data_IF_528964219653
#
_entry.id   IF_528964219653
#
_cell.length_a   1.000
_cell.length_b   1.000
_cell.length_c   1.000
_cell.angle_alpha   90.00
_cell.angle_beta   90.00
_cell.angle_gamma   90.00
#
_symmetry.space_group_name_H-M   'P 1'
#
loop_
_entity.id
_entity.type
_entity.pdbx_description
1 polymer ?
#
# COMPACT_ATOMS: atom_id res chain seq x y z
N UNK A 1 40.38 24.83 -48.28
CA UNK A 1 39.46 23.78 -49.06
C UNK A 1 39.55 22.54 -48.49
N UNK A 2 38.01 22.25 -48.43
CA UNK A 2 37.44 21.00 -47.57
C UNK A 2 37.42 20.56 -46.37
N UNK A 3 35.99 20.89 -46.08
CA UNK A 3 35.12 20.47 -45.47
C UNK A 3 35.44 19.04 -44.60
N UNK A 4 34.74 19.07 -43.44
CA UNK A 4 33.41 18.23 -43.39
C UNK A 4 33.53 18.05 -41.55
N UNK A 5 32.42 18.95 -41.67
CA UNK A 5 31.54 18.21 -39.98
C UNK A 5 30.97 17.13 -39.57
N UNK A 6 31.69 16.64 -38.70
CA UNK A 6 30.70 15.30 -37.93
C UNK A 6 30.53 15.59 -36.36
N UNK A 7 28.88 16.20 -36.55
CA UNK A 7 28.28 16.29 -35.49
C UNK A 7 27.80 14.49 -35.19
N UNK A 8 28.29 13.66 -34.04
CA UNK A 8 27.83 12.32 -33.56
C UNK A 8 27.16 12.37 -32.33
N UNK A 9 25.92 12.45 -32.67
CA UNK A 9 24.76 11.85 -31.77
C UNK A 9 25.16 12.18 -29.96
N UNK A 10 24.08 12.98 -29.78
CA UNK A 10 23.05 13.17 -28.74
C UNK A 10 22.61 11.66 -28.25
N UNK A 11 22.92 10.97 -27.24
CA UNK A 11 22.80 10.19 -26.25
C UNK A 11 21.32 10.23 -25.01
N UNK A 12 19.96 11.07 -25.64
CA UNK A 12 18.88 10.90 -25.44
C UNK A 12 18.82 10.00 -24.23
N UNK A 13 19.14 10.34 -22.50
CA UNK A 13 18.59 9.81 -21.70
C UNK A 13 17.40 9.54 -21.49
N UNK A 14 16.34 8.69 -22.35
CA UNK A 14 15.34 8.54 -22.39
C UNK A 14 14.71 8.30 -20.99
N UNK A 15 14.04 9.73 -20.16
CA UNK A 15 12.86 9.51 -19.25
C UNK A 15 12.69 8.63 -18.15
N UNK A 16 13.28 8.48 -16.95
CA UNK A 16 12.61 7.29 -15.91
C UNK A 16 12.00 8.21 -15.39
N UNK A 17 10.98 8.57 -15.81
CA UNK A 17 9.46 9.45 -14.81
C UNK A 17 8.40 9.65 -15.60
N UNK A 18 8.03 7.71 -16.04
CA UNK A 18 6.71 7.89 -16.43
C UNK A 18 5.42 6.85 -15.92
N UNK A 19 5.73 6.72 -14.38
CA UNK A 19 5.03 5.58 -13.50
C UNK A 19 3.80 5.93 -13.20
N UNK A 20 3.81 7.60 -12.31
CA UNK A 20 2.91 7.70 -11.86
C UNK A 20 1.46 8.56 -13.31
N UNK A 21 1.72 8.54 -14.29
CA UNK A 21 0.94 9.15 -15.35
C UNK A 21 -0.26 7.75 -15.69
N UNK A 22 0.25 6.74 -15.39
CA UNK A 22 -0.82 5.66 -15.69
C UNK A 22 -1.94 5.06 -14.85
N UNK A 23 -1.77 5.75 -13.88
CA UNK A 23 -2.24 5.22 -12.28
C UNK A 23 -3.21 6.79 -12.04
N UNK A 24 -4.70 6.51 -12.38
CA UNK A 24 -5.61 7.31 -12.60
C UNK A 24 -5.72 8.42 -11.07
N UNK A 25 -6.41 7.73 -9.87
CA UNK A 25 -6.14 7.95 -8.69
C UNK A 25 -6.82 6.61 -7.81
N UNK A 26 -6.46 6.78 -6.36
CA UNK A 26 -7.19 5.74 -5.54
C UNK A 26 -7.79 6.86 -4.28
N UNK A 27 -9.00 5.44 -4.42
CA UNK A 27 -10.35 5.84 -3.39
C UNK A 27 -10.14 5.20 -2.45
N UNK A 28 -10.40 5.83 -0.74
CA UNK A 28 -10.32 5.36 0.17
C UNK A 28 -11.27 5.03 1.10
N UNK A 29 -11.07 4.49 2.10
CA UNK A 29 -12.83 4.32 2.64
C UNK A 29 -12.39 3.44 3.56
N UNK A 30 -13.07 3.80 4.84
CA UNK A 30 -13.18 3.07 6.76
C UNK A 30 -13.36 4.24 7.96
N UNK A 31 -13.36 3.72 9.28
CA UNK A 31 -13.46 4.24 9.89
C UNK A 31 -12.42 4.32 11.20
N UNK A 32 -11.13 3.85 10.30
CA UNK A 32 -9.99 3.91 11.29
C UNK A 32 -8.52 4.48 10.32
N UNK A 33 -9.29 5.10 9.06
CA UNK A 33 -8.54 6.04 7.99
C UNK A 33 -7.44 6.87 8.38
N UNK A 34 -6.39 7.13 8.87
CA UNK A 34 -5.19 8.03 9.26
C UNK A 34 -5.69 9.22 8.19
N UNK A 35 -6.17 9.14 6.83
CA UNK A 35 -6.57 10.26 6.16
C UNK A 35 -8.08 10.14 5.96
N UNK A 36 -8.38 11.04 6.07
CA UNK A 36 -9.63 11.27 5.80
C UNK A 36 -10.24 10.19 4.46
N UNK A 37 -11.38 9.37 4.70
CA UNK A 37 -12.23 9.01 3.16
C UNK A 37 -12.25 9.89 2.16
N UNK A 38 -11.63 9.19 0.74
CA UNK A 38 -11.97 10.06 -0.12
C UNK A 38 -11.00 9.63 -1.92
N UNK A 39 -10.95 10.56 -2.49
CA UNK A 39 -9.97 10.28 -3.50
C UNK A 39 -8.65 10.94 -3.41
N UNK A 40 -7.78 10.49 -3.98
CA UNK A 40 -7.05 11.17 -3.42
C UNK A 40 -5.83 10.91 -5.35
N UNK A 41 -5.37 12.04 -5.69
CA UNK A 41 -4.26 11.60 -6.53
C UNK A 41 -2.87 11.13 -6.09
N UNK A 42 -2.62 10.38 -7.10
CA UNK A 42 -0.97 9.69 -6.53
C UNK A 42 0.21 10.37 -6.52
N UNK A 43 1.07 10.26 -5.37
CA UNK A 43 1.98 10.87 -5.15
C UNK A 43 3.19 9.57 -5.34
N UNK A 44 4.20 10.23 -5.87
CA UNK A 44 5.75 9.27 -5.74
C UNK A 44 6.78 9.80 -4.77
N UNK A 45 7.18 9.15 -4.15
CA UNK A 45 8.35 8.95 -3.37
C UNK A 45 9.39 8.00 -3.80
N UNK A 46 10.78 8.27 -4.12
CA UNK A 46 11.59 7.79 -4.04
C UNK A 46 11.53 6.37 -5.59
N UNK A 47 10.88 6.97 -6.83
CA UNK A 47 10.52 5.80 -7.26
C UNK A 47 9.12 4.98 -7.03
N UNK A 48 8.65 5.36 -6.02
CA UNK A 48 7.56 3.99 -5.65
C UNK A 48 5.96 5.17 -5.50
N UNK A 49 5.23 4.35 -6.06
CA UNK A 49 3.52 4.69 -5.51
C UNK A 49 3.27 5.06 -4.26
N UNK A 50 3.03 5.87 -3.42
CA UNK A 50 2.63 5.85 -1.65
C UNK A 50 0.98 5.93 -1.85
N UNK A 51 0.08 4.90 -1.40
CA UNK A 51 -1.46 4.90 -1.27
C UNK A 51 -1.82 5.43 -0.33
N UNK A 52 -2.42 6.38 0.22
CA UNK A 52 -3.30 6.90 1.53
C UNK A 52 -3.90 6.12 2.43
N UNK A 53 -3.65 4.77 2.40
CA UNK A 53 -4.29 3.63 3.70
C UNK A 53 -3.89 3.66 4.55
N UNK A 54 -3.21 4.50 5.20
CA UNK A 54 -2.34 4.57 7.07
C UNK A 54 -3.63 4.41 7.75
N UNK A 55 -3.33 3.65 8.98
CA UNK A 55 -4.51 3.18 9.96
C UNK A 55 -4.03 3.79 11.24
N UNK A 56 -4.73 3.82 12.61
CA UNK A 56 -4.72 4.61 13.28
C UNK A 56 -5.99 3.64 14.26
N UNK A 57 -5.51 2.80 15.28
CA UNK A 57 -6.85 2.63 16.26
C UNK A 57 -6.32 2.12 17.48
N UNK A 58 -7.06 3.06 18.41
CA UNK A 58 -6.37 3.09 19.88
C UNK A 58 -7.83 2.09 21.02
N UNK A 59 -7.48 1.73 21.71
CA UNK A 59 -8.57 1.10 22.79
C UNK A 59 -7.39 1.75 24.33
N UNK A 60 -8.90 2.06 25.13
CA UNK A 60 -8.68 2.39 26.71
C UNK A 60 -9.22 1.32 27.54
N UNK A 61 -8.91 1.72 28.94
CA UNK A 61 -9.55 0.28 29.34
C UNK A 61 -11.24 0.38 29.91
N UNK A 62 -11.37 1.58 29.34
CA UNK A 62 -13.48 1.48 29.63
C UNK A 62 -13.99 0.66 28.15
N UNK A 63 -13.16 0.06 27.28
CA UNK A 63 -13.90 -0.68 26.02
C UNK A 63 -13.03 -1.97 25.84
N UNK A 64 -14.21 -2.77 25.81
CA UNK A 64 -13.90 -4.30 25.62
C UNK A 64 -13.08 -4.15 24.54
N UNK A 65 -13.12 -3.86 23.60
CA UNK A 65 -12.93 -4.02 22.16
C UNK A 65 -12.62 -2.67 21.56
N UNK A 66 -11.71 -2.85 20.39
CA UNK A 66 -12.13 -1.53 19.86
C UNK A 66 -11.18 -1.99 17.78
N UNK A 67 -11.87 -1.75 17.15
CA UNK A 67 -11.97 -2.46 16.01
C UNK A 67 -11.75 -1.19 14.84
N UNK A 68 -10.81 -0.75 14.10
CA UNK A 68 -11.08 -0.09 12.48
C UNK A 68 -9.99 -1.21 11.49
N UNK A 69 -11.08 -0.34 10.57
CA UNK A 69 -9.73 -0.56 9.17
C UNK A 69 -9.79 0.43 8.34
N UNK A 70 -9.06 0.54 7.34
CA UNK A 70 -8.52 1.14 6.30
C UNK A 70 -8.63 0.59 5.12
N UNK A 71 -9.28 1.03 3.55
CA UNK A 71 -9.17 0.50 2.77
C UNK A 71 -9.11 1.13 1.48
N UNK A 72 -8.18 0.28 0.10
CA UNK A 72 -8.08 1.35 -1.09
C UNK A 72 -8.83 1.11 -2.54
N UNK A 73 -9.23 1.50 -2.94
CA UNK A 73 -9.46 0.90 -4.93
C UNK A 73 -8.58 1.86 -5.38
N UNK A 74 -7.58 1.11 -5.75
CA UNK A 74 -6.65 2.09 -6.94
C UNK A 74 -6.97 1.75 -8.57
N UNK A 75 -7.76 2.32 -9.33
CA UNK A 75 -7.43 2.55 -10.80
C UNK A 75 -6.54 2.44 -11.50
N UNK A 76 -6.24 1.45 -12.19
CA UNK A 76 -5.06 1.49 -13.29
C UNK A 76 -5.69 1.44 -14.96
N UNK A 77 -5.06 2.33 -15.61
CA UNK A 77 -5.22 2.13 -16.83
C UNK A 77 -4.04 2.59 -17.77
N UNK A 78 -3.39 1.05 -18.50
CA UNK A 78 -3.04 1.05 -19.58
C UNK A 78 -3.11 2.06 -20.93
N UNK A 79 -1.94 2.55 -21.29
CA UNK A 79 -1.87 3.32 -22.09
C UNK A 79 -2.33 1.90 -23.56
N UNK A 80 -2.51 2.51 -24.50
CA UNK A 80 -2.43 1.09 -25.87
C UNK A 80 -1.13 0.76 -26.35
N UNK A 81 -0.92 -0.51 -26.28
CA UNK A 81 0.11 -0.77 -26.91
C UNK A 81 0.75 -1.13 -25.69
N UNK A 82 0.43 -1.27 -24.27
CA UNK A 82 1.49 -1.20 -23.10
C UNK A 82 0.87 -1.91 -22.09
N UNK A 83 0.97 -2.32 -21.04
CA UNK A 83 0.32 -2.92 -19.53
C UNK A 83 1.03 -2.48 -18.97
N UNK A 84 0.37 -2.87 -17.84
CA UNK A 84 0.78 -2.05 -16.04
C UNK A 84 0.96 -2.84 -15.16
N UNK A 85 2.17 -2.88 -14.72
CA UNK A 85 2.29 -4.31 -13.39
C UNK A 85 2.83 -3.64 -12.27
N UNK A 86 2.49 -4.55 -11.25
CA UNK A 86 1.96 -3.42 -9.54
C UNK A 86 2.99 -4.56 -8.96
N UNK A 87 4.16 -4.41 -8.51
CA UNK A 87 4.76 -5.32 -7.24
C UNK A 87 5.30 -4.52 -5.99
N UNK A 88 5.68 -5.42 -5.62
CA UNK A 88 6.76 -5.19 -4.11
C UNK A 88 5.66 -4.47 -3.36
N UNK A 89 4.12 -4.61 -2.98
CA UNK A 89 3.85 -3.84 -1.67
C UNK A 89 4.54 -4.01 -0.31
N UNK A 90 4.49 -2.78 0.12
CA UNK A 90 5.36 -2.60 1.48
C UNK A 90 4.05 -1.55 2.53
N UNK A 91 4.14 -1.77 3.85
CA UNK A 91 3.19 -1.18 4.44
C UNK A 91 4.06 -1.58 6.08
N UNK A 92 4.65 -0.48 7.10
CA UNK A 92 5.12 -0.35 7.92
C UNK A 92 3.76 -0.55 8.91
N UNK A 93 3.25 -1.51 9.69
CA UNK A 93 2.76 -1.62 11.07
C UNK A 93 3.54 -1.75 12.14
N UNK A 94 3.09 -0.75 13.84
CA UNK A 94 3.42 -0.60 14.62
C UNK A 94 2.72 -1.02 15.66
N UNK A 95 2.17 -2.21 16.32
CA UNK A 95 1.16 -2.36 17.28
C UNK A 95 2.01 -2.68 19.18
N UNK A 96 0.91 -1.84 19.75
CA UNK A 96 1.18 -1.81 21.27
C UNK A 96 0.17 -2.56 22.21
N UNK A 97 0.70 -3.50 22.86
CA UNK A 97 -0.16 -3.88 23.79
C UNK A 97 0.27 -3.58 25.34
N UNK A 98 -0.61 -3.29 25.90
CA UNK A 98 -0.81 -3.23 27.36
C UNK A 98 -1.22 -4.33 28.30
N UNK A 99 -0.20 -4.54 29.46
CA UNK A 99 -0.95 -5.79 30.38
C UNK A 99 -2.59 -5.70 30.88
N UNK A 100 -2.87 -7.03 31.26
CA UNK A 100 -4.46 -7.49 31.28
C UNK A 100 -4.72 -8.07 29.90
N UNK A 101 -4.00 -9.03 29.61
CA UNK A 101 -4.35 -9.59 28.44
C UNK A 101 -4.64 -9.26 27.70
N UNK A 102 -4.32 -8.30 26.54
CA UNK A 102 -4.57 -7.63 25.74
C UNK A 102 -3.82 -7.86 24.47
N UNK A 103 -4.44 -8.56 23.53
CA UNK A 103 -4.40 -8.85 22.01
C UNK A 103 -4.39 -7.72 21.36
N UNK A 104 -3.81 -7.43 20.85
CA UNK A 104 -3.39 -6.49 19.39
C UNK A 104 -3.15 -7.21 18.06
N UNK A 105 -3.84 -7.26 16.96
CA UNK A 105 -3.81 -8.05 15.37
C UNK A 105 -4.13 -7.00 15.07
N UNK A 106 -3.42 -7.02 13.68
CA UNK A 106 -3.40 -6.42 12.42
C UNK A 106 -3.29 -7.12 11.14
N UNK A 107 -4.20 -6.89 10.16
CA UNK A 107 -4.61 -7.77 8.91
C UNK A 107 -4.29 -6.90 7.81
N UNK A 108 -3.42 -7.45 6.83
CA UNK A 108 -2.98 -6.38 5.75
C UNK A 108 -3.47 -7.52 4.41
N UNK A 109 -4.03 -7.58 3.23
CA UNK A 109 -4.54 -7.96 2.19
C UNK A 109 -4.55 -7.45 1.06
N UNK A 110 -4.02 -7.41 -0.28
CA UNK A 110 -3.66 -6.68 -1.18
C UNK A 110 -3.59 -7.64 -2.37
N UNK A 111 -4.71 -7.22 -3.40
CA UNK A 111 -5.14 -8.45 -4.32
C UNK A 111 -5.40 -7.02 -5.51
N UNK A 112 -5.84 -8.09 -6.32
CA UNK A 112 -6.49 -7.60 -8.20
C UNK A 112 -8.00 -7.83 -7.68
N UNK A 113 -8.89 -6.67 -8.00
CA UNK A 113 -10.30 -7.14 -7.72
C UNK A 113 -11.01 -8.04 -8.87
N UNK A 114 -11.79 -8.61 -7.84
CA UNK A 114 -12.44 -10.24 -8.39
C UNK A 114 -11.22 -11.41 -8.14
N UNK A 115 -10.40 -11.46 -7.80
CA UNK A 115 -9.41 -12.45 -7.31
C UNK A 115 -9.09 -12.01 -5.36
N UNK A 116 -8.70 -13.56 -4.98
CA UNK A 116 -8.70 -13.71 -3.38
C UNK A 116 -6.88 -13.13 -3.29
N UNK A 117 -6.49 -12.06 -2.23
CA UNK A 117 -5.20 -11.80 -2.22
C UNK A 117 -4.88 -12.80 -0.38
N UNK A 118 -3.25 -13.07 -0.63
CA UNK A 118 -2.44 -13.01 0.44
C UNK A 118 -2.75 -12.53 1.71
N UNK A 119 -3.63 -12.83 2.95
CA UNK A 119 -3.85 -12.06 3.97
C UNK A 119 -2.52 -12.11 4.80
N UNK A 120 -2.05 -11.46 5.22
CA UNK A 120 -0.82 -11.22 6.34
C UNK A 120 -1.40 -10.64 7.86
N UNK A 121 -1.16 -11.42 8.52
CA UNK A 121 -1.22 -10.90 9.75
C UNK A 121 -0.31 -10.67 10.65
N UNK A 122 0.05 -9.57 11.59
CA UNK A 122 0.76 -9.32 12.85
C UNK A 122 -0.51 -9.40 14.02
N UNK A 123 0.06 -10.42 15.00
CA UNK A 123 -0.08 -9.79 16.25
C UNK A 123 0.55 -9.88 17.48
N UNK A 124 0.22 -8.78 18.43
CA UNK A 124 1.06 -9.43 20.03
C UNK A 124 0.56 -9.44 21.06
N UNK A 125 0.03 -10.49 22.17
CA UNK A 125 -0.59 -10.44 23.39
C UNK A 125 0.37 -9.97 24.89
N UNK A 126 0.46 -9.11 25.25
CA UNK A 126 0.31 -8.67 26.84
C UNK A 126 -0.04 -8.88 27.68
N UNK A 127 0.41 -10.03 28.04
CA UNK A 127 -0.61 -10.63 29.41
C UNK A 127 -0.33 -10.40 30.94
N UNK A 128 1.04 -10.19 30.74
CA UNK A 128 1.60 -9.11 32.39
C UNK A 128 2.24 -8.55 31.92
N UNK A 129 3.10 -7.87 31.16
CA UNK A 129 4.27 -7.25 30.54
C UNK A 129 3.35 -6.49 29.05
N UNK A 130 4.09 -5.15 28.90
CA UNK A 130 3.68 -4.33 28.00
C UNK A 130 4.85 -5.40 26.71
N UNK A 131 3.56 -5.38 25.83
CA UNK A 131 4.26 -5.33 24.23
C UNK A 131 4.20 -4.94 22.94
N UNK A 132 5.26 -4.78 22.43
CA UNK A 132 5.45 -3.89 21.50
C UNK A 132 5.82 -4.65 20.07
N UNK A 133 5.47 -4.21 18.94
CA UNK A 133 6.06 -4.91 17.67
C UNK A 133 6.18 -3.77 16.52
N UNK A 134 7.27 -3.71 15.85
CA UNK A 134 6.96 -2.73 14.73
C UNK A 134 7.93 -3.55 13.39
N UNK A 135 6.51 -3.64 12.41
CA UNK A 135 7.37 -4.77 11.06
C UNK A 135 6.79 -4.54 9.74
N UNK A 136 7.73 -4.30 8.73
CA UNK A 136 7.16 -4.46 7.40
C UNK A 136 6.60 -5.59 6.63
N UNK A 137 5.01 -5.59 6.46
CA UNK A 137 4.51 -6.40 5.94
C UNK A 137 4.48 -6.04 4.49
N UNK A 138 3.70 -7.20 3.65
CA UNK A 138 3.89 -6.85 2.04
C UNK A 138 4.22 -8.09 1.49
N UNK A 139 4.14 -7.60 -0.30
CA UNK A 139 4.06 -8.47 -0.69
C UNK A 139 5.11 -8.16 -1.94
N UNK A 140 6.25 -9.37 -1.80
CA UNK A 140 7.18 -8.73 -3.06
C UNK A 140 7.08 -9.13 -4.84
N UNK A 141 6.05 -10.34 -4.80
CA UNK A 141 5.52 -10.97 -5.94
C UNK A 141 4.75 -9.50 -6.84
N UNK A 142 4.43 -10.15 -8.42
CA UNK A 142 3.17 -8.97 -8.90
C UNK A 142 1.76 -9.45 -8.27
N UNK A 143 1.34 -8.43 -7.94
CA UNK A 143 0.03 -8.27 -7.42
C UNK A 143 -1.19 -8.09 -8.15
N UNK A 144 -0.25 -7.60 -9.75
CA UNK A 144 -1.44 -6.97 -10.51
C UNK A 144 -0.79 -6.83 -11.83
N UNK A 145 -1.01 -7.53 -12.75
CA UNK A 145 -1.14 -7.39 -14.41
C UNK A 145 -1.99 -7.00 -14.98
N UNK A 146 -2.35 -5.73 -16.00
CA UNK A 146 -3.40 -5.47 -16.50
C UNK A 146 -3.04 -6.16 -17.93
N UNK A 147 -3.93 -6.02 -18.88
CA UNK A 147 -3.65 -6.47 -20.18
C UNK A 147 -3.27 -5.21 -21.50
N UNK A 148 -2.65 -5.49 -22.41
CA UNK A 148 -2.45 -4.56 -22.75
C UNK A 148 -3.51 -3.52 -23.46
N UNK A 149 -3.12 -2.41 -23.27
CA UNK A 149 -4.36 -0.94 -23.12
C UNK A 149 -5.24 -1.11 -22.60
N UNK A 150 -5.30 -2.52 -21.41
CA UNK A 150 -6.33 -2.40 -20.78
C UNK A 150 -6.55 -1.63 -19.44
N UNK A 151 -7.90 -1.86 -18.48
CA UNK A 151 -7.88 -1.39 -16.95
C UNK A 151 -8.33 -2.72 -15.95
N UNK A 152 -7.36 -2.58 -14.83
CA UNK A 152 -7.79 -3.24 -13.47
C UNK A 152 -7.74 -2.08 -12.58
N UNK A 153 -8.64 -2.73 -11.20
CA UNK A 153 -8.39 -2.21 -10.18
C UNK A 153 -7.42 -3.27 -8.69
N UNK A 154 -6.80 -2.39 -8.40
CA UNK A 154 -5.84 -3.12 -7.18
C UNK A 154 -6.65 -2.64 -6.20
N UNK A 155 -6.84 -3.18 -4.97
CA UNK A 155 -7.30 -3.18 -3.76
C UNK A 155 -6.82 -3.56 -3.01
N UNK A 156 -7.41 -2.62 -1.79
CA UNK A 156 -6.20 -3.29 -0.27
C UNK A 156 -6.79 -3.28 0.55
N UNK A 157 -7.07 -4.20 1.66
CA UNK A 157 -7.46 -3.92 2.99
C UNK A 157 -6.53 -3.84 4.04
N UNK A 158 -6.55 -3.11 4.81
CA UNK A 158 -5.83 -3.09 6.04
C UNK A 158 -6.94 -2.87 7.36
N UNK A 159 -6.71 -3.96 8.23
CA UNK A 159 -7.57 -3.69 9.69
C UNK A 159 -6.76 -4.00 10.98
N UNK A 160 -6.96 -3.38 12.09
CA UNK A 160 -6.56 -3.46 12.97
C UNK A 160 -7.86 -3.93 14.69
N UNK A 161 -7.66 -5.11 14.95
CA UNK A 161 -8.41 -5.41 16.32
C UNK A 161 -7.51 -5.58 17.68
N UNK A 162 -8.25 -4.40 18.79
CA UNK A 162 -7.47 -4.79 20.26
C UNK A 162 -8.66 -5.29 21.16
N UNK A 163 -8.50 -6.10 21.67
CA UNK A 163 -9.20 -7.20 22.38
C UNK A 163 -8.72 -7.27 24.02
N UNK A 164 -9.33 -7.02 24.88
CA UNK A 164 -9.00 -7.44 26.25
C UNK A 164 -9.28 -6.07 27.49
N UNK A 165 -8.91 -6.64 28.28
CA UNK A 165 -9.22 -5.52 29.56
C UNK A 165 -8.62 -4.73 29.30
N UNK A 166 -6.95 -4.62 29.19
CA UNK A 166 -5.83 -3.20 29.11
C UNK A 166 -5.98 -2.55 27.47
N UNK A 167 -5.06 -1.88 28.02
CA UNK A 167 -4.60 -0.61 26.96
C UNK A 167 -4.17 -0.97 25.53
N UNK A 168 -4.39 -0.45 24.20
CA UNK A 168 -3.63 -1.07 23.13
C UNK A 168 -3.69 0.04 21.94
N UNK A 169 -2.75 0.01 21.28
CA UNK A 169 -2.61 0.68 19.78
C UNK A 169 -2.58 -0.20 18.74
N UNK A 170 -2.95 0.53 17.30
CA UNK A 170 -2.14 -0.03 16.25
C UNK A 170 -2.42 1.12 15.18
N UNK A 171 -1.05 1.28 14.64
CA UNK A 171 -0.56 2.01 13.95
C UNK A 171 0.11 1.49 12.43
N UNK A 172 -0.81 1.76 11.59
CA UNK A 172 -0.02 1.74 9.76
C UNK A 172 0.42 2.65 9.27
N UNK A 173 1.67 2.99 8.74
CA UNK A 173 1.57 3.86 7.37
C UNK A 173 1.02 3.64 6.47
N UNK A 174 1.09 4.76 5.28
CA UNK A 174 0.63 4.42 4.10
C UNK A 174 1.60 3.12 3.42
N UNK A 175 0.66 2.37 2.49
CA UNK A 175 1.19 1.45 1.54
C UNK A 175 1.79 1.82 0.33
N UNK A 176 3.35 1.95 0.00
CA UNK A 176 3.97 1.99 -0.88
C UNK A 176 3.90 0.68 -1.91
N UNK A 177 4.27 0.98 -3.16
CA UNK A 177 4.14 -0.28 -4.38
C UNK A 177 4.71 0.39 -5.31
N UNK A 178 5.36 -0.78 -6.55
CA UNK A 178 5.97 -0.45 -7.37
C UNK A 178 5.49 -0.58 -8.79
N UNK A 179 4.98 0.87 -9.49
CA UNK A 179 4.11 0.31 -10.50
C UNK A 179 4.98 0.85 -12.12
N UNK A 180 5.17 0.14 -12.80
CA UNK A 180 5.63 0.19 -14.36
C UNK A 180 4.62 0.27 -15.27
N UNK A 181 4.69 1.10 -16.31
CA UNK A 181 4.51 0.36 -17.66
C UNK A 181 5.42 0.15 -18.44
N UNK A 182 5.01 -1.74 -19.06
CA UNK A 182 5.75 -2.25 -19.77
C UNK A 182 4.85 -2.19 -21.24
N UNK A 183 5.96 -2.64 -22.32
CA UNK A 183 5.67 -2.51 -23.81
C UNK A 183 4.80 -4.41 -23.68
N UNK A 184 3.61 -4.43 -24.93
CA UNK A 184 3.40 -5.44 -25.09
C UNK A 184 4.16 -6.09 -26.09
N UNK A 185 4.54 -7.08 -25.68
CA UNK A 185 5.04 -7.90 -26.71
C UNK A 185 4.19 -8.74 -27.92
#
# INVERSE_FOLDING_TARGET
MITHTLLAASFTFVSLAASAAAAGFVETAGNACEWTPGRYELSETEGRVRIPNGLYVKKEETSKIARGSCTFALTLKAPAGKKIVVRDSQQLISLRAYPQQTRVKAEVEIFKAGSQGAKQTLEIVAAEKAEKTTQYVGQKDVLLETACGGSDILRGNLSATIIGEGKGRAFAKNVTLDIQEVDCN
#
